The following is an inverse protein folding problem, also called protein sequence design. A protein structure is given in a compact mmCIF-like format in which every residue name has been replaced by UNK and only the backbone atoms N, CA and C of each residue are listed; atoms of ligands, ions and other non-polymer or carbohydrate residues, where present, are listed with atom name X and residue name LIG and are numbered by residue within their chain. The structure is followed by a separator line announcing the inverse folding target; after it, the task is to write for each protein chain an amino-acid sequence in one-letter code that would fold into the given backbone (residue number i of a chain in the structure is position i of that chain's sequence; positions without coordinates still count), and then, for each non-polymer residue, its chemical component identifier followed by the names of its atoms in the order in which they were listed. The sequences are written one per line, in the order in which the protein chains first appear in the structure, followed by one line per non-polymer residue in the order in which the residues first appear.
data_IF_681895912155
#
_entry.id   IF_681895912155
#
_cell.length_a   1.000
_cell.length_b   1.000
_cell.length_c   1.000
_cell.angle_alpha   90.00
_cell.angle_beta   90.00
_cell.angle_gamma   90.00
#
_symmetry.space_group_name_H-M   'P 1'
#
loop_
_entity.id
_entity.type
_entity.pdbx_description
1 polymer ?
#
# COMPACT_ATOMS: atom_id res chain seq x y z
N UNK A 1 -18.00 4.71 15.18
CA UNK A 1 -16.73 5.09 15.49
C UNK A 1 -16.24 6.72 15.59
N UNK A 2 -15.61 6.80 16.26
CA UNK A 2 -15.11 8.58 16.43
C UNK A 2 -13.99 9.07 15.70
N UNK A 3 -13.95 10.04 15.52
CA UNK A 3 -13.57 11.11 14.55
C UNK A 3 -11.75 10.89 14.75
N UNK A 4 -11.15 10.67 15.95
CA UNK A 4 -10.10 10.66 16.74
C UNK A 4 -9.81 9.23 16.32
N UNK A 5 -10.60 7.62 16.89
CA UNK A 5 -10.03 6.56 16.95
C UNK A 5 -9.82 6.50 15.20
N UNK A 6 -9.97 7.05 14.41
CA UNK A 6 -10.06 7.05 12.73
C UNK A 6 -8.75 7.52 12.19
N UNK A 7 -8.33 8.89 12.86
CA UNK A 7 -7.15 9.53 12.33
C UNK A 7 -6.05 8.37 13.21
N UNK A 8 -6.10 7.60 14.59
CA UNK A 8 -4.80 6.55 14.99
C UNK A 8 -4.63 5.89 14.11
N UNK A 9 -6.17 5.26 13.07
CA UNK A 9 -5.41 4.39 12.27
C UNK A 9 -4.94 4.52 11.07
N UNK A 10 -5.15 5.80 10.88
CA UNK A 10 -4.46 6.57 9.68
C UNK A 10 -2.74 6.62 9.46
N UNK A 11 -3.04 7.08 11.13
CA UNK A 11 -1.60 6.58 11.40
C UNK A 11 -0.68 5.70 11.70
N UNK A 12 -1.72 4.62 12.36
CA UNK A 12 -0.94 3.21 12.23
C UNK A 12 -0.73 2.87 10.73
N UNK A 13 -1.29 3.23 9.74
CA UNK A 13 -1.19 2.36 8.89
C UNK A 13 -0.34 3.05 7.82
N UNK A 14 0.11 4.65 8.31
CA UNK A 14 1.15 5.34 7.72
C UNK A 14 2.57 4.99 8.42
N UNK A 15 2.76 4.77 9.48
CA UNK A 15 3.52 4.32 10.30
C UNK A 15 4.06 2.59 9.72
N UNK A 16 3.09 1.64 9.52
CA UNK A 16 3.27 0.61 9.13
C UNK A 16 3.89 0.45 7.43
N UNK A 17 3.40 1.18 6.31
CA UNK A 17 3.60 2.16 5.26
C UNK A 17 5.27 2.47 4.82
N UNK A 18 5.29 3.37 6.36
CA UNK A 18 7.17 3.92 6.46
C UNK A 18 7.91 2.54 6.74
N UNK A 19 7.43 1.69 7.84
CA UNK A 19 8.60 0.43 8.02
C UNK A 19 8.30 0.05 7.17
N UNK A 20 7.57 -0.43 6.07
CA UNK A 20 7.85 -1.59 4.82
C UNK A 20 8.92 -0.94 4.19
N UNK A 21 8.90 0.03 3.75
CA UNK A 21 9.63 0.49 2.34
C UNK A 21 10.61 0.58 2.44
N UNK A 22 11.37 1.00 3.74
CA UNK A 22 12.88 0.61 3.57
C UNK A 22 13.71 -0.70 3.25
N UNK A 23 12.63 -1.80 3.98
CA UNK A 23 12.94 -2.76 4.01
C UNK A 23 12.91 -3.32 2.38
N UNK A 24 11.94 -2.88 1.77
CA UNK A 24 11.80 -3.42 -0.11
C UNK A 24 12.73 -2.96 -0.16
N UNK A 25 12.97 -1.46 -0.13
CA UNK A 25 14.49 -0.67 -1.11
C UNK A 25 15.51 -1.04 -1.15
N UNK A 26 16.14 -1.39 0.27
CA UNK A 26 17.31 -1.52 1.02
C UNK A 26 17.75 -2.88 1.20
N UNK A 27 16.86 -3.75 1.71
CA UNK A 27 17.21 -4.96 2.30
C UNK A 27 15.85 -6.01 1.55
N UNK A 28 15.61 -6.29 0.38
CA UNK A 28 15.53 -7.22 -0.74
C UNK A 28 15.93 -8.47 0.01
N UNK A 29 14.91 -9.65 0.58
CA UNK A 29 15.18 -10.91 0.74
C UNK A 29 16.43 -11.44 1.94
N UNK A 30 16.28 -10.27 2.59
CA UNK A 30 17.19 -10.29 3.85
C UNK A 30 17.39 -11.01 4.69
N UNK A 31 15.55 -12.08 5.15
CA UNK A 31 15.51 -13.14 5.85
C UNK A 31 15.60 -14.38 4.87
N UNK A 32 15.76 -14.18 3.79
CA UNK A 32 15.71 -15.52 2.71
C UNK A 32 17.22 -16.44 3.27
N UNK A 33 17.50 -18.01 2.67
CA UNK A 33 18.81 -17.98 2.76
C UNK A 33 19.52 -17.96 1.69
N UNK A 34 20.70 -17.85 1.95
CA UNK A 34 21.62 -17.05 0.96
C UNK A 34 21.27 -17.86 -1.00
N UNK A 35 21.09 -19.07 -0.92
CA UNK A 35 20.89 -19.72 -2.04
C UNK A 35 19.61 -19.19 -2.96
N UNK A 36 18.38 -19.28 -1.59
CA UNK A 36 16.92 -18.62 -2.13
C UNK A 36 17.00 -17.19 -3.02
N UNK A 37 17.53 -16.42 -1.91
CA UNK A 37 17.99 -14.65 -2.14
C UNK A 37 18.53 -14.68 -3.48
N UNK A 38 19.74 -15.45 -4.21
CA UNK A 38 20.39 -15.60 -5.53
C UNK A 38 19.48 -16.15 -6.47
N UNK A 39 17.98 -16.92 -6.12
CA UNK A 39 17.21 -17.22 -7.23
C UNK A 39 16.49 -16.39 -6.92
N UNK A 40 15.81 -15.76 -5.88
CA UNK A 40 14.73 -14.85 -6.17
C UNK A 40 15.22 -13.34 -7.48
N UNK A 41 17.09 -13.30 -6.68
CA UNK A 41 17.33 -11.91 -7.50
C UNK A 41 17.73 -12.49 -9.46
N UNK A 42 17.96 -13.77 -9.42
CA UNK A 42 17.74 -13.99 -11.02
C UNK A 42 16.05 -13.89 -11.55
N UNK A 43 14.81 -14.34 -10.76
CA UNK A 43 13.55 -14.22 -11.15
C UNK A 43 13.33 -12.42 -11.35
N UNK A 44 13.71 -11.80 -10.53
CA UNK A 44 13.72 -10.03 -10.44
C UNK A 44 14.04 -9.53 -12.08
N UNK A 45 15.57 -10.14 -12.11
CA UNK A 45 15.97 -9.82 -13.40
C UNK A 45 15.15 -10.36 -14.50
N UNK A 46 14.15 -11.21 -14.99
CA UNK A 46 13.26 -11.81 -15.57
C UNK A 46 11.69 -10.89 -15.98
N UNK A 47 11.68 -10.05 -15.31
CA UNK A 47 10.54 -8.80 -15.54
C UNK A 47 10.78 -8.63 -16.51
N UNK A 48 9.13 -8.50 -17.33
CA UNK A 48 8.99 -8.16 -18.28
C UNK A 48 8.73 -6.45 -18.90
N UNK A 49 8.95 -6.16 -18.01
CA UNK A 49 8.70 -4.73 -17.70
C UNK A 49 10.06 -4.00 -17.45
N UNK A 50 10.35 -2.79 -18.16
CA UNK A 50 11.60 -1.83 -17.85
C UNK A 50 11.49 -1.69 -16.67
N UNK A 51 12.50 -1.78 -15.81
CA UNK A 51 12.86 -0.90 -14.36
C UNK A 51 12.22 0.24 -14.16
N UNK A 52 12.71 1.26 -15.01
CA UNK A 52 12.22 2.60 -15.10
C UNK A 52 10.66 2.88 -15.41
N UNK A 53 10.40 2.50 -16.06
CA UNK A 53 8.90 2.39 -16.01
C UNK A 53 7.94 1.72 -14.83
N UNK A 54 8.37 0.51 -14.49
CA UNK A 54 8.13 -0.23 -12.99
C UNK A 54 8.28 1.36 -11.76
N UNK A 55 9.40 1.62 -11.98
CA UNK A 55 9.97 2.30 -10.93
C UNK A 55 9.04 3.32 -10.79
N UNK A 56 8.78 4.36 -11.76
CA UNK A 56 7.87 5.54 -11.93
C UNK A 56 6.66 5.42 -11.22
N UNK A 57 5.97 4.45 -12.10
CA UNK A 57 4.73 3.87 -11.48
C UNK A 57 4.11 3.39 -9.99
N UNK A 58 5.46 3.29 -9.61
CA UNK A 58 5.55 2.65 -7.94
C UNK A 58 5.64 4.06 -7.08
N UNK A 59 6.54 4.59 -7.77
CA UNK A 59 6.60 6.40 -7.44
C UNK A 59 4.78 6.97 -7.60
N UNK A 60 4.64 7.12 -8.30
CA UNK A 60 3.01 7.71 -8.59
C UNK A 60 2.08 7.11 -7.42
N UNK A 61 1.88 5.54 -7.66
CA UNK A 61 1.31 5.13 -6.73
C UNK A 61 1.40 5.54 -5.36
N UNK A 62 2.60 5.51 -4.47
CA UNK A 62 3.49 5.70 -3.14
C UNK A 62 3.13 7.23 -2.88
N UNK A 63 2.47 8.61 -4.20
CA UNK A 63 2.70 9.43 -4.07
C UNK A 63 0.89 9.54 -4.00
N UNK A 64 0.26 9.13 -4.68
CA UNK A 64 -1.32 9.23 -4.62
C UNK A 64 -1.59 8.68 -2.97
N UNK A 65 -1.42 7.17 -2.93
CA UNK A 65 -1.34 6.82 -1.85
C UNK A 65 -1.46 7.69 -0.48
N UNK A 66 -0.22 8.29 -0.47
CA UNK A 66 0.35 9.27 0.72
C UNK A 66 -0.68 10.59 0.40
N UNK A 67 -0.98 10.94 -0.73
CA UNK A 67 -1.99 12.71 -0.94
C UNK A 67 -3.37 11.88 -0.20
N UNK A 68 -4.11 10.88 -0.62
CA UNK A 68 -4.93 10.04 -0.35
C UNK A 68 -5.23 10.01 1.44
N UNK A 69 -4.25 9.30 1.51
CA UNK A 69 -4.30 8.89 3.75
C UNK A 69 -4.57 10.73 3.96
N UNK A 70 -3.85 11.61 3.65
CA UNK A 70 -3.47 13.15 3.95
C UNK A 70 -5.34 13.58 3.65
N UNK A 71 -5.69 13.14 2.41
CA UNK A 71 -7.26 13.90 2.54
C UNK A 71 -7.83 12.98 3.14
N UNK A 72 -7.67 11.75 3.65
CA UNK A 72 -8.92 10.85 4.32
C UNK A 72 -8.76 11.50 6.12
N UNK A 73 -7.07 11.76 6.44
CA UNK A 73 -7.16 11.92 8.05
C UNK A 73 -8.10 13.88 7.99
N UNK A 74 -8.24 14.75 6.87
CA UNK A 74 -9.41 15.54 6.75
C UNK A 74 -10.83 15.47 6.33
N UNK A 75 -11.06 14.46 6.57
CA UNK A 75 -12.23 13.48 6.20
C UNK A 75 -12.76 14.07 4.78
N UNK A 76 -12.18 14.53 3.87
CA UNK A 76 -12.45 15.10 2.48
C UNK A 76 -12.91 13.19 1.29
N UNK A 77 -13.81 14.30 0.57
CA UNK A 77 -14.90 13.28 0.08
C UNK A 77 -13.93 12.64 -1.04
N UNK A 78 -13.01 13.64 -1.47
CA UNK A 78 -11.98 12.98 -2.85
C UNK A 78 -11.11 12.16 -2.40
N UNK A 79 -10.37 12.14 -0.66
CA UNK A 79 -9.92 10.94 0.02
C UNK A 79 -10.05 9.69 -0.04
N UNK A 80 -11.37 9.86 -0.26
CA UNK A 80 -12.19 8.07 -0.76
C UNK A 80 -12.16 7.30 -1.64
N UNK A 81 -12.44 8.49 -2.17
CA UNK A 81 -12.15 8.12 -4.13
C UNK A 81 -10.65 7.63 -4.09
N UNK A 82 -9.60 8.74 -4.16
CA UNK A 82 -8.64 8.67 -4.74
C UNK A 82 -7.82 7.35 -3.50
N UNK A 83 -8.45 7.10 -2.38
CA UNK A 83 -7.55 5.84 -1.55
C UNK A 83 -8.15 4.44 -2.27
N UNK A 84 -9.45 4.67 -2.67
CA UNK A 84 -9.86 3.66 -3.29
C UNK A 84 -8.95 2.92 -4.42
N UNK A 85 -9.22 4.09 -5.45
CA UNK A 85 -8.40 4.12 -7.10
C UNK A 85 -7.05 3.45 -6.64
N UNK A 86 -6.06 4.62 -5.97
CA UNK A 86 -4.80 4.04 -5.91
C UNK A 86 -4.88 2.37 -5.37
N UNK A 87 -4.95 2.04 -4.75
CA UNK A 87 -5.00 0.68 -4.02
C UNK A 87 -5.53 -0.10 -5.02
N UNK A 88 -6.75 0.11 -5.79
CA UNK A 88 -6.96 -0.95 -6.91
C UNK A 88 -5.82 -0.65 -7.85
N UNK A 89 -5.29 0.93 -8.50
CA UNK A 89 -4.14 0.36 -9.26
C UNK A 89 -2.93 -0.73 -8.58
N UNK A 90 -2.82 -0.44 -7.32
CA UNK A 90 -1.61 -0.91 -7.08
C UNK A 90 -1.70 -2.45 -6.71
N UNK A 91 -2.85 -2.79 -6.91
CA UNK A 91 -3.41 -4.55 -7.05
C UNK A 91 -3.01 -5.05 -8.60
N UNK A 92 -3.34 -4.07 -9.04
CA UNK A 92 -3.17 -4.26 -10.72
C UNK A 92 -1.39 -4.24 -11.04
N UNK A 93 -0.52 -3.67 -10.41
CA UNK A 93 0.61 -4.25 -10.30
C UNK A 93 1.25 -5.24 -10.44
N UNK A 94 0.72 -6.08 -9.28
CA UNK A 94 0.77 -7.22 -9.46
C UNK A 94 0.43 -7.94 -10.69
N UNK A 95 -0.27 -7.73 -11.51
CA UNK A 95 -0.36 -8.77 -12.52
C UNK A 95 0.61 -8.29 -13.74
N UNK A 96 0.99 -6.71 -13.47
CA UNK A 96 2.36 -6.32 -14.77
C UNK A 96 3.79 -6.88 -14.14
N UNK A 97 3.59 -7.39 -12.89
CA UNK A 97 5.18 -7.57 -12.34
C UNK A 97 5.34 -9.09 -12.65
N UNK A 98 4.73 -9.69 -13.36
CA UNK A 98 4.91 -11.23 -13.05
C UNK A 98 4.69 -12.33 -11.84
N UNK A 99 5.86 -12.63 -11.68
CA UNK A 99 6.38 -13.63 -10.38
C UNK A 99 6.75 -12.47 -9.65
N UNK A 100 6.02 -12.26 -8.27
CA UNK A 100 6.47 -12.05 -7.19
C UNK A 100 6.76 -12.56 -5.96
N UNK A 101 8.16 -12.97 -5.41
CA UNK A 101 8.77 -13.84 -4.74
C UNK A 101 8.70 -12.89 -3.41
N UNK A 102 8.26 -12.87 -2.44
CA UNK A 102 8.54 -12.33 -1.03
C UNK A 102 9.23 -13.85 0.21
N UNK A 103 10.32 -13.04 1.17
CA UNK A 103 10.50 -13.92 1.84
C UNK A 103 9.41 -13.30 2.74
N UNK A 104 9.63 -14.46 4.18
CA UNK A 104 8.48 -14.87 5.15
C UNK A 104 7.99 -13.59 5.50
N UNK A 105 8.78 -12.46 6.02
CA UNK A 105 8.80 -11.10 6.89
C UNK A 105 8.07 -10.24 5.66
N UNK A 106 8.12 -9.95 4.67
CA UNK A 106 7.56 -9.45 3.54
C UNK A 106 6.30 -9.34 3.14
N UNK A 107 5.96 -11.12 3.17
CA UNK A 107 4.78 -11.77 3.47
C UNK A 107 3.55 -11.03 4.50
N UNK A 108 4.12 -11.75 5.37
CA UNK A 108 3.72 -11.32 6.64
C UNK A 108 3.29 -9.42 6.63
N UNK A 109 4.48 -8.93 6.19
CA UNK A 109 3.75 -7.37 6.36
C UNK A 109 3.16 -6.91 4.73
N UNK A 110 2.90 -7.93 3.94
CA UNK A 110 2.14 -7.39 3.02
C UNK A 110 0.51 -7.73 3.49
N UNK A 111 0.45 -9.30 3.92
CA UNK A 111 -0.94 -9.37 4.90
C UNK A 111 -1.09 -8.27 5.64
N UNK A 112 -0.65 -7.92 6.46
CA UNK A 112 -1.03 -6.93 7.43
C UNK A 112 -1.59 -5.97 6.71
N UNK A 113 -1.00 -4.95 5.90
CA UNK A 113 -1.09 -4.00 4.89
C UNK A 113 -2.22 -4.34 4.15
N UNK A 114 -2.56 -5.21 3.44
CA UNK A 114 -3.89 -5.40 3.04
C UNK A 114 -5.08 -5.65 3.65
N UNK A 115 -4.65 -6.13 4.95
CA UNK A 115 -5.81 -6.45 6.15
C UNK A 115 -6.22 -4.89 6.53
N UNK A 116 -5.42 -3.81 6.42
CA UNK A 116 -5.61 -2.20 6.95
C UNK A 116 -5.82 -1.28 6.06
N UNK A 117 -6.00 -1.94 4.74
CA UNK A 117 -6.06 -1.52 3.41
C UNK A 117 -7.75 -1.42 3.45
N UNK A 118 -8.23 -2.94 3.59
CA UNK A 118 -9.79 -3.38 3.75
C UNK A 118 -10.20 -2.89 4.64
N UNK A 119 -9.78 -2.72 5.90
CA UNK A 119 -10.39 -2.32 6.90
C UNK A 119 -10.68 -0.64 6.95
N UNK A 120 -9.99 0.03 6.39
CA UNK A 120 -9.66 1.25 6.00
C UNK A 120 -11.38 1.73 5.22
N UNK A 121 -11.20 1.23 3.96
CA UNK A 121 -11.74 1.01 3.02
C UNK A 121 -13.39 0.61 3.86
N UNK A 122 -13.72 -0.26 4.68
CA UNK A 122 -14.63 -0.63 5.05
C UNK A 122 -15.16 0.61 6.28
N UNK A 123 -14.53 0.86 6.39
CA UNK A 123 -14.86 2.19 7.76
C UNK A 123 -15.38 3.35 6.52
N UNK A 124 -14.61 3.94 5.71
CA UNK A 124 -15.24 5.17 4.99
C UNK A 124 -16.41 5.23 4.36
N UNK A 125 -16.84 4.10 3.99
CA UNK A 125 -17.82 3.30 2.87
C UNK A 125 -18.83 2.88 3.76
N UNK A 126 -19.15 2.37 4.96
CA UNK A 126 -19.70 1.52 5.21
C UNK A 126 -19.69 1.62 6.69
N UNK A 127 -19.39 2.60 7.54
CA UNK A 127 -19.36 2.81 9.29
C UNK A 127 -20.38 4.06 8.94
N UNK A 128 -20.61 4.63 10.38
CA UNK A 128 -21.06 6.33 10.48
C UNK A 128 -20.22 6.80 10.35
N UNK A 129 -19.26 7.09 10.16
CA UNK A 129 -17.87 7.68 9.60
C UNK A 129 -18.58 8.40 8.13
N UNK A 130 -19.11 7.35 7.37
CA UNK A 130 -18.94 7.70 5.88
C UNK A 130 -19.96 8.83 5.76
N UNK A 131 -20.99 9.42 6.57
CA UNK A 131 -21.13 10.79 6.58
C UNK A 131 -20.40 12.02 6.77
N UNK A 132 -19.56 11.87 7.52
CA UNK A 132 -18.49 12.79 7.79
C UNK A 132 -17.38 13.32 6.37
N UNK A 133 -17.77 11.97 5.32
CA UNK A 133 -16.88 12.44 4.38
C UNK A 133 -17.60 13.50 3.08
N UNK A 134 -19.17 13.28 3.99
CA UNK A 134 -20.27 13.86 2.66
C UNK A 134 -19.93 15.22 2.23
N UNK A 135 -19.36 16.25 1.29
CA UNK A 135 -19.38 17.69 1.29
C UNK A 135 -20.62 18.44 1.94
N UNK A 136 -20.26 19.27 2.78
CA UNK A 136 -21.11 19.90 2.89
C UNK A 136 -21.53 20.77 1.84
N UNK A 137 -22.82 20.79 1.27
CA UNK A 137 -23.18 21.57 0.14
C UNK A 137 -23.04 23.19 1.04
#
# INVERSE_FOLDING_TARGET
MKKATFRKIIWANLILAVLILPKIIFYPYSLAPAELAKAMLLYDQLQPLDDTFVTIMLLLILIGYLVSLFLLYRFNDYGRQLYLVVNFIALFTYFSQGYVVFDSLEYVLDGISTIFIGFIIAIIYFSNLSKEFKKKK
#
